data_IF_697443114487
#
_entry.id   IF_697443114487
#
_cell.length_a   1.000
_cell.length_b   1.000
_cell.length_c   1.000
_cell.angle_alpha   90.00
_cell.angle_beta   90.00
_cell.angle_gamma   90.00
#
_symmetry.space_group_name_H-M   'P 1'
#
loop_
_entity.id
_entity.type
_entity.pdbx_description
1 polymer ?
#
# COMPACT_ATOMS: atom_id res chain seq x y z
N UNK A 1 -5.42 -13.36 -6.90
CA UNK A 1 -4.67 -13.37 -5.07
C UNK A 1 -4.33 -11.75 -4.58
N UNK A 2 -5.09 -11.38 -3.96
CA UNK A 2 -5.00 -10.11 -2.62
C UNK A 2 -5.01 -10.55 -1.72
N UNK A 3 -4.10 -9.37 -0.94
CA UNK A 3 -3.72 -9.07 -0.06
C UNK A 3 -3.82 -7.78 0.44
N UNK A 4 -3.89 -7.20 2.07
CA UNK A 4 -3.96 -5.98 2.55
C UNK A 4 -3.05 -6.23 3.90
N UNK A 5 -2.36 -5.13 3.36
CA UNK A 5 -1.30 -4.90 4.42
C UNK A 5 -0.45 -3.77 4.68
N UNK A 6 0.20 -3.61 5.66
CA UNK A 6 0.81 -2.22 6.00
C UNK A 6 2.60 -2.61 6.63
N UNK A 7 3.09 -1.56 6.44
CA UNK A 7 4.93 -1.67 6.86
C UNK A 7 4.85 -1.63 8.22
N UNK A 8 5.68 -2.58 8.75
CA UNK A 8 6.23 -2.01 10.52
C UNK A 8 7.53 -1.78 10.40
N UNK A 9 8.07 -0.65 11.41
CA UNK A 9 9.41 -0.58 11.56
C UNK A 9 9.86 -1.72 12.15
N UNK A 10 11.55 -1.88 12.49
CA UNK A 10 12.45 -2.41 13.35
C UNK A 10 12.11 -2.84 14.86
N UNK A 11 10.54 -2.02 15.64
CA UNK A 11 10.55 -2.24 16.92
C UNK A 11 9.39 -2.59 16.76
N UNK A 12 8.30 -3.09 15.47
CA UNK A 12 7.50 -3.73 15.50
C UNK A 12 6.05 -2.93 15.73
N UNK A 13 6.05 -1.37 15.16
CA UNK A 13 4.78 -0.54 15.31
C UNK A 13 4.64 -0.29 13.82
N UNK A 14 3.82 -0.44 13.15
CA UNK A 14 2.76 0.00 12.24
C UNK A 14 3.21 1.44 11.79
N UNK A 15 3.40 1.51 10.63
CA UNK A 15 3.90 3.12 9.99
C UNK A 15 2.80 3.97 10.01
N UNK A 16 2.44 5.35 10.25
CA UNK A 16 1.35 5.76 10.11
C UNK A 16 1.21 6.18 8.64
N UNK A 17 -0.02 5.63 8.03
CA UNK A 17 -0.46 6.02 6.95
C UNK A 17 -1.48 6.97 6.61
N UNK A 18 -1.60 7.77 7.56
CA UNK A 18 -2.83 8.68 7.76
C UNK A 18 -4.87 8.15 7.62
N UNK A 19 -4.45 6.93 8.14
CA UNK A 19 -5.71 6.22 8.12
C UNK A 19 -5.48 4.82 8.48
N UNK A 20 -6.43 4.21 8.84
CA UNK A 20 -6.41 2.82 9.49
C UNK A 20 -7.05 1.68 8.05
N UNK A 21 -7.16 0.78 8.27
CA UNK A 21 -7.57 -0.45 7.09
C UNK A 21 -8.90 0.09 7.23
N UNK A 22 -9.62 -0.43 6.17
CA UNK A 22 -10.79 -0.11 6.04
C UNK A 22 -11.37 1.11 6.20
N UNK A 23 -10.64 2.15 6.26
CA UNK A 23 -11.41 3.41 5.97
C UNK A 23 -11.57 3.78 4.52
N UNK A 24 -12.87 3.42 4.33
CA UNK A 24 -13.56 4.02 3.17
C UNK A 24 -14.00 5.21 2.16
N UNK A 25 -13.37 5.97 2.88
CA UNK A 25 -12.98 7.51 2.93
C UNK A 25 -12.38 7.39 1.37
N UNK A 26 -12.46 8.91 1.31
CA UNK A 26 -12.10 9.43 0.22
C UNK A 26 -9.82 9.60 0.55
N UNK A 27 -10.30 9.95 2.25
CA UNK A 27 -8.67 10.27 2.59
C UNK A 27 -7.66 8.62 2.58
N UNK A 28 -8.30 7.44 2.33
CA UNK A 28 -7.20 6.10 2.08
C UNK A 28 -7.14 5.85 0.57
N UNK A 29 -7.71 6.64 -0.41
CA UNK A 29 -7.34 6.62 -2.30
C UNK A 29 -6.31 7.14 -2.76
N UNK A 30 -4.97 6.08 -2.71
CA UNK A 30 -4.03 6.43 -3.72
C UNK A 30 -4.12 7.70 -4.67
N UNK A 31 -5.55 7.47 -5.74
CA UNK A 31 -5.57 8.65 -6.73
C UNK A 31 -5.77 9.74 -5.73
N UNK A 32 -5.83 10.18 -5.11
CA UNK A 32 -6.00 11.71 -4.39
C UNK A 32 -5.05 12.18 -3.20
N UNK A 33 -3.74 11.38 -3.09
CA UNK A 33 -2.74 11.65 -2.43
C UNK A 33 -2.28 12.69 -3.00
N UNK A 34 -2.22 13.39 -4.29
CA UNK A 34 -1.96 14.76 -4.60
C UNK A 34 -2.58 16.17 -3.52
N UNK A 35 -4.15 16.16 -4.01
CA UNK A 35 -5.06 16.54 -3.03
C UNK A 35 -4.42 16.81 -1.80
N UNK A 36 -4.99 15.72 -1.37
CA UNK A 36 -4.78 15.39 0.04
C UNK A 36 -3.72 16.10 0.93
N UNK A 37 -2.75 15.81 -0.07
CA UNK A 37 -1.15 16.60 0.33
C UNK A 37 -1.50 17.99 0.17
N UNK A 38 -2.28 18.95 -0.88
CA UNK A 38 -2.26 20.24 -0.84
C UNK A 38 -3.35 20.60 0.27
N UNK A 39 -4.13 19.92 0.36
CA UNK A 39 -5.13 19.91 1.54
C UNK A 39 -4.90 20.34 3.36
N UNK A 40 -3.18 19.19 3.30
CA UNK A 40 -3.26 19.23 4.42
C UNK A 40 -3.76 18.00 5.41
N UNK A 41 -4.56 17.41 4.42
CA UNK A 41 -5.15 16.16 4.90
C UNK A 41 -4.40 14.69 4.66
N UNK A 42 -3.44 14.74 4.08
CA UNK A 42 -1.90 13.92 4.21
C UNK A 42 -1.22 14.49 4.43
N UNK A 43 0.47 14.20 5.54
CA UNK A 43 1.40 14.48 5.27
C UNK A 43 2.37 13.90 4.36
N UNK A 44 3.62 14.86 4.40
CA UNK A 44 4.07 13.98 3.56
C UNK A 44 5.36 12.99 4.20
N UNK A 45 5.52 12.55 5.48
CA UNK A 45 5.57 11.35 6.05
C UNK A 45 4.58 10.34 5.51
N UNK A 46 3.34 10.79 5.91
CA UNK A 46 1.95 9.58 5.50
C UNK A 46 2.61 9.16 4.12
N UNK A 47 2.67 10.11 3.02
CA UNK A 47 2.85 9.65 1.78
C UNK A 47 3.89 9.18 1.37
N UNK A 48 5.27 9.35 2.11
CA UNK A 48 6.23 8.51 1.96
C UNK A 48 6.43 7.11 2.32
N UNK A 49 5.61 6.72 3.60
CA UNK A 49 5.46 5.21 4.40
C UNK A 49 4.60 5.00 3.19
N UNK A 50 3.46 5.58 2.20
CA UNK A 50 2.37 4.43 1.57
C UNK A 50 3.25 4.23 0.17
N UNK A 51 4.25 5.31 -0.65
CA UNK A 51 5.29 5.27 -1.43
C UNK A 51 6.10 4.06 -1.23
N UNK A 52 6.60 4.09 0.27
CA UNK A 52 7.15 2.74 0.76
C UNK A 52 6.81 1.35 0.35
N UNK A 53 5.95 1.21 0.95
CA UNK A 53 4.63 0.14 0.96
C UNK A 53 4.32 -0.17 -0.61
N UNK A 54 4.22 0.73 -1.24
CA UNK A 54 3.63 0.73 -2.74
C UNK A 54 5.20 0.31 -3.78
N UNK A 55 6.06 0.74 -3.55
CA UNK A 55 7.43 -0.13 -4.03
C UNK A 55 8.00 -1.10 -3.68
N UNK A 56 7.66 -1.72 -2.46
CA UNK A 56 7.56 -2.61 -1.85
C UNK A 56 6.86 -4.11 -2.97
N UNK A 57 5.84 -3.46 -2.34
CA UNK A 57 5.05 -4.10 -2.76
C UNK A 57 4.56 -4.48 -4.86
N UNK A 58 5.13 -3.48 -5.35
CA UNK A 58 4.74 -4.04 -6.88
C UNK A 58 6.36 -4.38 -7.35
N UNK A 59 7.81 -4.08 -6.49
CA UNK A 59 8.93 -5.05 -7.05
C UNK A 59 8.67 -6.18 -6.38
N UNK A 60 7.65 -6.71 -5.63
CA UNK A 60 6.82 -8.05 -5.04
C UNK A 60 6.12 -8.41 -6.24
N UNK A 61 5.85 -7.77 -7.21
CA UNK A 61 5.35 -8.22 -8.04
C UNK A 61 3.36 -8.04 -7.81
N UNK A 62 2.93 -7.36 -7.45
CA UNK A 62 1.60 -6.76 -6.68
C UNK A 62 1.75 -5.58 -7.36
N UNK A 63 0.05 -5.30 -7.64
CA UNK A 63 -0.45 -3.95 -8.15
C UNK A 63 -0.81 -3.12 -6.62
N UNK A 64 -1.21 -1.97 -6.59
CA UNK A 64 -1.98 -1.46 -5.85
C UNK A 64 -3.59 -1.10 -6.59
N UNK A 65 -4.48 -0.82 -5.69
CA UNK A 65 -5.62 -0.21 -6.52
C UNK A 65 -5.97 1.01 -6.38
N UNK A 66 -6.58 1.67 -6.71
CA UNK A 66 -6.74 3.36 -6.84
C UNK A 66 -7.49 3.88 -5.33
N UNK A 67 -8.29 3.32 -4.68
CA UNK A 67 -9.07 3.46 -3.71
C UNK A 67 -9.01 2.85 -2.52
N UNK A 68 -7.79 2.02 -2.01
CA UNK A 68 -7.06 1.57 -0.96
C UNK A 68 -5.78 1.48 -0.98
N UNK A 69 -5.19 2.22 0.17
CA UNK A 69 -3.66 1.98 0.20
C UNK A 69 -3.29 0.93 0.56
N UNK A 70 -3.75 0.51 1.47
CA UNK A 70 -3.19 -1.09 2.04
C UNK A 70 -3.68 -2.58 1.00
N UNK A 71 -4.53 -2.20 0.13
CA UNK A 71 -4.86 -3.06 -0.97
C UNK A 71 -3.98 -3.83 -2.05
N UNK A 72 -3.67 -4.52 -2.61
CA UNK A 72 -2.81 -5.56 -3.64
C UNK A 72 -3.56 -6.46 -3.74
N UNK A 73 -3.50 -6.31 -5.41
CA UNK A 73 -3.33 -7.73 -6.16
C UNK A 73 -2.14 -8.28 -6.38
N UNK A 74 -2.24 -9.67 -6.21
CA UNK A 74 -1.12 -10.30 -7.02
C UNK A 74 -1.48 -10.18 -8.71
N UNK A 75 0.17 -9.61 -9.64
CA UNK A 75 0.13 -10.22 -10.92
C UNK A 75 -0.10 -11.40 -11.35
N UNK A 76 -0.07 -11.52 -13.02
CA UNK A 76 -0.71 -12.57 -13.57
C UNK A 76 -0.02 -13.82 -12.90
N UNK A 77 -1.30 -14.93 -12.40
CA UNK A 77 -0.69 -16.28 -11.67
C UNK A 77 -0.03 -16.93 -12.11
N UNK A 78 0.28 -17.17 -13.57
CA UNK A 78 1.27 -17.67 -13.70
C UNK A 78 2.58 -16.91 -13.89
N UNK A 79 2.96 -15.33 -14.08
CA UNK A 79 3.87 -14.81 -13.61
C UNK A 79 4.17 -15.05 -12.26
N UNK A 80 3.07 -14.85 -11.28
CA UNK A 80 3.83 -15.52 -9.85
C UNK A 80 4.11 -16.97 -9.70
N UNK A 81 3.53 -17.71 -10.45
CA UNK A 81 4.32 -19.19 -9.77
C UNK A 81 5.75 -19.75 -10.61
N UNK A 82 5.78 -18.39 -11.57
CA UNK A 82 7.08 -18.26 -12.64
C UNK A 82 8.50 -17.83 -11.26
N UNK A 83 7.79 -16.16 -10.84
CA UNK A 83 9.15 -15.84 -10.34
C UNK A 83 8.96 -15.86 -8.94
N UNK A 84 7.71 -15.93 -7.98
CA UNK A 84 7.87 -15.97 -6.85
C UNK A 84 8.10 -17.19 -5.96
N UNK A 85 8.87 -17.33 -4.93
CA UNK A 85 9.19 -18.60 -4.10
C UNK A 85 8.16 -18.73 -2.92
N UNK A 86 7.13 -19.85 -3.32
CA UNK A 86 6.00 -19.84 -2.22
C UNK A 86 7.40 -20.02 -1.00
N UNK A 87 6.71 -19.38 0.20
CA UNK A 87 7.00 -19.67 1.58
C UNK A 87 5.89 -20.36 2.32
N UNK A 88 6.11 -21.47 3.07
CA UNK A 88 5.11 -22.18 3.80
C UNK A 88 5.24 -21.67 5.33
#
# INVERSE_FOLDING_TARGET
>A
MAVDITVEDGQGRELDMGTGFDDFTERAQPQREAEMLERGLLSDAQLDNRLLLRGCMVAGGFRGIATEWWHFEAADRDWVRAHMRLIE
#
